data_IF_014342027178
#
_entry.id   IF_014342027178
#
_cell.length_a   1.000
_cell.length_b   1.000
_cell.length_c   1.000
_cell.angle_alpha   90.00
_cell.angle_beta   90.00
_cell.angle_gamma   90.00
#
_symmetry.space_group_name_H-M   'P 1'
#
loop_
_entity.id
_entity.type
_entity.pdbx_description
1 polymer ?
#
# COMPACT_ATOMS: atom_id res chain seq x y z
N UNK A 1 -21.81 -47.63 27.70
CA UNK A 1 -21.40 -46.65 27.23
C UNK A 1 -22.20 -45.58 28.79
N UNK A 2 -21.00 -44.99 29.15
CA UNK A 2 -21.89 -44.41 30.18
C UNK A 2 -22.62 -43.41 30.00
N UNK A 3 -23.96 -43.09 31.38
CA UNK A 3 -25.00 -41.77 31.12
C UNK A 3 -24.57 -40.44 30.93
N UNK A 4 -23.24 -39.75 30.96
CA UNK A 4 -22.52 -39.04 31.19
C UNK A 4 -21.90 -39.43 29.37
N UNK A 5 -21.24 -40.40 28.60
CA UNK A 5 -21.04 -40.50 27.77
C UNK A 5 -21.96 -40.06 26.42
N UNK A 6 -22.91 -40.40 26.71
CA UNK A 6 -24.47 -40.35 26.15
C UNK A 6 -24.77 -39.11 25.61
N UNK A 7 -24.87 -38.35 27.07
CA UNK A 7 -25.65 -36.94 27.01
C UNK A 7 -24.42 -35.45 26.63
N UNK A 8 -23.22 -36.40 26.83
CA UNK A 8 -21.82 -35.47 25.99
C UNK A 8 -22.10 -35.81 24.40
N UNK A 9 -22.29 -36.84 23.88
CA UNK A 9 -22.39 -36.96 22.52
C UNK A 9 -23.88 -36.47 22.09
N UNK A 10 -25.22 -36.53 22.81
CA UNK A 10 -26.23 -35.74 21.93
C UNK A 10 -26.13 -33.97 22.28
N UNK A 11 -25.41 -33.61 23.48
CA UNK A 11 -24.44 -32.32 23.88
C UNK A 11 -24.26 -31.74 22.30
N UNK A 12 -23.33 -32.30 22.17
CA UNK A 12 -22.23 -32.23 20.74
C UNK A 12 -23.20 -32.49 19.20
N UNK A 13 -24.11 -32.94 19.46
CA UNK A 13 -24.77 -33.35 18.21
C UNK A 13 -25.65 -32.29 18.29
N UNK A 14 -26.29 -31.16 19.22
CA UNK A 14 -27.16 -30.27 19.05
C UNK A 14 -26.31 -29.26 19.17
N UNK A 15 -24.95 -28.65 19.55
CA UNK A 15 -24.34 -27.39 19.50
C UNK A 15 -23.76 -27.77 17.98
N UNK A 16 -23.38 -29.13 17.50
CA UNK A 16 -22.95 -28.58 15.83
C UNK A 16 -24.33 -28.56 15.05
N UNK A 17 -25.33 -29.09 15.00
CA UNK A 17 -26.34 -28.35 14.28
C UNK A 17 -26.73 -27.27 14.14
N UNK A 18 -27.01 -26.52 15.46
CA UNK A 18 -26.91 -25.11 15.75
C UNK A 18 -25.56 -24.30 15.46
N UNK A 19 -24.55 -24.53 15.20
CA UNK A 19 -23.49 -23.79 14.87
C UNK A 19 -23.54 -24.16 13.10
N UNK A 20 -24.17 -25.01 12.40
CA UNK A 20 -24.24 -25.04 10.69
C UNK A 20 -25.41 -24.20 10.79
N UNK A 21 -26.51 -24.20 11.33
CA UNK A 21 -27.44 -23.61 10.89
C UNK A 21 -26.98 -22.19 11.58
N UNK A 22 -26.68 -21.68 12.32
CA UNK A 22 -26.04 -20.01 12.75
C UNK A 22 -25.33 -19.87 11.00
N UNK A 23 -24.37 -20.63 10.90
CA UNK A 23 -22.90 -20.20 9.84
C UNK A 23 -24.10 -19.76 8.45
N UNK A 24 -24.97 -21.05 7.91
CA UNK A 24 -25.93 -21.07 6.91
C UNK A 24 -26.19 -19.66 6.87
N UNK A 25 -27.29 -19.31 8.15
CA UNK A 25 -28.00 -18.05 8.24
C UNK A 25 -27.09 -16.55 8.20
N UNK A 26 -26.20 -16.88 8.57
CA UNK A 26 -24.82 -15.29 8.71
C UNK A 26 -24.64 -15.77 7.15
N UNK A 27 -24.40 -16.52 6.88
CA UNK A 27 -24.13 -16.73 5.11
C UNK A 27 -24.93 -15.92 3.94
N UNK A 28 -26.39 -16.36 4.42
CA UNK A 28 -27.26 -15.63 3.81
C UNK A 28 -27.57 -14.41 3.74
N UNK A 29 -27.59 -13.82 5.62
CA UNK A 29 -27.41 -12.52 5.73
C UNK A 29 -26.60 -11.53 5.36
N UNK A 30 -25.03 -12.41 5.47
CA UNK A 30 -24.10 -11.07 4.50
C UNK A 30 -24.34 -10.43 3.36
N UNK A 31 -24.27 -9.51 3.35
CA UNK A 31 -24.52 -8.00 2.44
C UNK A 31 -23.05 -7.82 1.88
N UNK A 32 -23.12 -7.67 0.28
CA UNK A 32 -21.58 -7.21 -0.01
C UNK A 32 -22.24 -5.42 -0.16
N UNK A 33 -21.09 -4.69 0.32
CA UNK A 33 -21.13 -2.75 -0.14
C UNK A 33 -19.77 -2.96 -0.57
N UNK A 34 -20.00 -2.85 -1.95
CA UNK A 34 -18.71 -1.94 -2.50
C UNK A 34 -18.45 -0.39 -1.91
N UNK A 35 -16.93 -0.13 -1.85
CA UNK A 35 -16.54 1.00 -1.31
C UNK A 35 -15.81 1.62 -2.29
N UNK A 36 -16.09 3.26 -3.18
CA UNK A 36 -14.95 3.58 -4.02
C UNK A 36 -14.23 4.88 -3.41
N UNK A 37 -13.10 4.70 -3.24
CA UNK A 37 -12.27 6.15 -2.21
C UNK A 37 -10.95 6.39 -3.30
N UNK A 38 -10.57 7.58 -3.23
CA UNK A 38 -8.93 7.92 -3.72
C UNK A 38 -8.18 8.32 -2.78
N UNK A 39 -7.05 7.40 -3.08
CA UNK A 39 -5.95 7.71 -2.32
C UNK A 39 -4.81 8.35 -2.79
N UNK A 40 -4.13 9.69 -1.99
CA UNK A 40 -2.44 9.79 -2.80
C UNK A 40 -1.24 8.85 -2.62
N UNK A 41 -0.83 8.10 -3.58
CA UNK A 41 0.38 7.30 -3.70
C UNK A 41 1.44 7.79 -2.90
N UNK A 42 1.49 6.71 -1.52
CA UNK A 42 2.26 7.41 0.05
C UNK A 42 4.01 7.64 -0.57
N UNK A 43 4.82 7.70 -1.93
CA UNK A 43 6.08 7.44 -2.68
C UNK A 43 6.10 8.99 -3.30
N UNK A 44 4.68 9.91 -3.98
CA UNK A 44 5.01 10.32 -4.85
C UNK A 44 3.82 11.52 -4.35
N UNK A 45 3.03 11.53 -3.51
CA UNK A 45 2.38 12.21 -2.87
C UNK A 45 1.52 13.37 -4.14
N UNK A 46 1.72 13.20 -5.50
CA UNK A 46 0.90 13.60 -6.76
C UNK A 46 0.14 12.44 -7.62
N UNK A 47 0.40 11.18 -7.24
CA UNK A 47 -0.16 10.13 -8.12
C UNK A 47 -1.41 10.00 -6.73
N UNK A 48 -2.64 9.77 -7.94
CA UNK A 48 -3.65 9.66 -7.47
C UNK A 48 -4.51 7.94 -7.51
N UNK A 49 -4.72 7.18 -6.89
CA UNK A 49 -4.81 5.75 -6.66
C UNK A 49 -6.04 5.81 -6.85
N UNK A 50 -7.10 4.93 -7.25
CA UNK A 50 -9.06 4.26 -7.24
C UNK A 50 -8.65 3.51 -6.41
N UNK A 51 -9.18 2.90 -5.31
CA UNK A 51 -9.92 2.37 -4.21
C UNK A 51 -10.93 1.47 -4.31
N UNK A 52 -10.90 0.28 -4.72
CA UNK A 52 -12.17 -0.58 -4.98
C UNK A 52 -12.29 -1.56 -3.60
N UNK A 53 -12.85 -1.53 -2.65
CA UNK A 53 -13.01 -2.23 -1.99
C UNK A 53 -14.63 -3.02 -1.37
N UNK A 54 -14.71 -4.24 -1.08
CA UNK A 54 -15.87 -4.23 -0.57
C UNK A 54 -15.74 -4.70 1.11
N UNK A 55 -16.64 -3.42 1.50
CA UNK A 55 -16.64 -3.52 2.74
C UNK A 55 -17.56 -4.20 3.51
N UNK A 56 -18.29 -5.18 2.64
CA UNK A 56 -19.39 -5.42 3.34
C UNK A 56 -19.52 -6.86 3.51
N UNK A 57 -19.92 -7.73 4.49
CA UNK A 57 -19.95 -9.25 5.08
C UNK A 57 -20.15 -10.36 3.93
N UNK A 58 -20.51 -9.29 2.73
CA UNK A 58 -21.33 -10.37 1.56
C UNK A 58 -20.35 -10.33 0.52
N UNK A 59 -20.27 -11.58 -0.15
CA UNK A 59 -19.66 -11.51 -1.57
C UNK A 59 -20.24 -10.88 -2.75
N UNK A 60 -19.85 -9.57 -3.45
CA UNK A 60 -20.27 -8.48 -4.71
C UNK A 60 -19.98 -9.82 -5.50
N UNK A 61 -21.45 -10.03 -6.56
CA UNK A 61 -21.28 -11.03 -8.15
C UNK A 61 -21.55 -10.04 -8.99
N UNK A 62 -20.48 -10.40 -9.86
CA UNK A 62 -20.76 -9.76 -11.23
C UNK A 62 -20.62 -8.08 -11.31
N UNK A 63 -19.80 -8.06 -10.88
CA UNK A 63 -19.25 -6.16 -10.46
C UNK A 63 -18.68 -5.53 -11.30
N UNK A 64 -19.74 -4.53 -12.23
CA UNK A 64 -19.59 -3.81 -13.58
C UNK A 64 -19.41 -2.75 -12.69
N UNK A 65 -18.19 -1.76 -13.82
CA UNK A 65 -17.86 -0.46 -13.29
C UNK A 65 -18.20 0.80 -14.75
N UNK A 66 -18.81 1.69 -14.63
CA UNK A 66 -19.15 2.84 -15.69
C UNK A 66 -18.60 3.89 -15.30
N UNK A 67 -17.62 4.57 -16.37
CA UNK A 67 -17.36 6.17 -15.80
C UNK A 67 -18.19 6.92 -16.70
N UNK A 68 -18.53 8.03 -16.17
CA UNK A 68 -19.01 8.90 -16.34
C UNK A 68 -18.62 10.53 -16.44
N UNK A 69 -18.32 11.46 -16.91
CA UNK A 69 -17.24 10.85 -18.33
C UNK A 69 -16.53 10.41 -18.79
N UNK A 70 -15.88 9.45 -19.40
CA UNK A 70 -15.18 8.40 -19.21
C UNK A 70 -13.76 9.52 -19.27
N UNK A 71 -13.30 8.83 -18.57
CA UNK A 71 -12.08 9.64 -17.58
C UNK A 71 -10.66 9.29 -18.26
N UNK A 72 -9.58 9.88 -18.99
CA UNK A 72 -8.43 10.15 -19.24
C UNK A 72 -7.51 10.11 -18.20
N UNK A 73 -6.82 8.40 -18.23
CA UNK A 73 -5.92 8.15 -17.34
C UNK A 73 -4.53 8.31 -17.23
N UNK A 74 -4.01 8.25 -18.58
CA UNK A 74 -2.61 8.44 -19.68
C UNK A 74 -3.12 8.86 -20.87
N UNK A 75 -2.41 9.80 -21.73
CA UNK A 75 -2.58 10.19 -23.15
C UNK A 75 -3.45 9.01 -23.73
N UNK A 76 -4.40 9.49 -23.98
CA UNK A 76 -5.04 8.50 -25.14
C UNK A 76 -5.60 7.08 -24.60
N UNK A 77 -5.42 6.83 -22.92
CA UNK A 77 -5.84 5.27 -22.88
C UNK A 77 -7.27 6.02 -21.69
N UNK A 78 -7.83 5.40 -21.72
CA UNK A 78 -9.23 5.88 -20.64
C UNK A 78 -9.25 5.24 -19.45
N UNK A 79 -10.62 5.45 -18.44
CA UNK A 79 -10.85 4.63 -17.24
C UNK A 79 -11.34 3.13 -18.25
N UNK A 80 -12.56 3.38 -19.26
CA UNK A 80 -13.06 2.70 -19.49
C UNK A 80 -12.53 0.91 -20.27
N UNK A 81 -11.05 1.47 -20.47
CA UNK A 81 -9.96 0.63 -21.18
C UNK A 81 -9.60 -0.11 -20.36
N UNK A 82 -9.38 0.49 -18.77
CA UNK A 82 -8.55 -0.92 -17.85
C UNK A 82 -9.58 -2.01 -17.53
N UNK A 83 -8.55 -3.23 -17.27
CA UNK A 83 -8.93 -4.52 -17.16
C UNK A 83 -10.54 -4.82 -16.27
N UNK A 84 -10.38 -3.59 -15.39
CA UNK A 84 -10.95 -3.59 -14.37
C UNK A 84 -12.39 -3.24 -14.89
N UNK A 85 -12.35 -2.04 -15.46
CA UNK A 85 -13.57 -1.29 -16.41
C UNK A 85 -14.07 -2.28 -17.24
N UNK A 86 -13.03 -2.72 -18.25
CA UNK A 86 -13.76 -3.40 -19.20
C UNK A 86 -14.14 -4.86 -19.17
N UNK A 87 -13.74 -5.65 -18.21
CA UNK A 87 -13.88 -6.62 -17.49
C UNK A 87 -15.02 -7.10 -16.51
N UNK A 88 -14.98 -6.35 -15.41
CA UNK A 88 -15.34 -6.27 -14.59
C UNK A 88 -14.92 -7.28 -13.33
N UNK A 89 -15.83 -7.71 -12.02
CA UNK A 89 -15.12 -8.43 -10.79
C UNK A 89 -16.29 -9.47 -11.09
N UNK A 90 -15.78 -11.07 -11.65
CA UNK A 90 -17.16 -12.11 -11.34
C UNK A 90 -17.27 -12.27 -9.98
N UNK A 91 -16.52 -12.36 -9.32
CA UNK A 91 -16.36 -12.45 -7.91
C UNK A 91 -15.72 -11.56 -6.82
N UNK A 92 -16.04 -10.79 -5.94
CA UNK A 92 -15.43 -10.19 -5.10
C UNK A 92 -16.16 -9.87 -4.08
N UNK A 93 -14.73 -11.04 -2.73
CA UNK A 93 -15.08 -11.44 -1.51
C UNK A 93 -15.30 -9.74 -0.47
N UNK A 94 -16.00 -10.67 0.47
CA UNK A 94 -15.58 -9.47 2.00
C UNK A 94 -14.28 -8.97 1.96
N UNK A 95 -14.09 -8.13 2.17
CA UNK A 95 -13.19 -7.83 2.33
C UNK A 95 -11.71 -7.50 1.42
N UNK A 96 -11.81 -7.62 0.51
CA UNK A 96 -11.03 -7.43 -1.08
C UNK A 96 -11.40 -6.51 -1.05
N UNK A 97 -9.63 -5.65 -1.31
CA UNK A 97 -9.16 -4.32 -2.03
C UNK A 97 -8.25 -4.43 -3.43
N UNK A 98 -9.07 -3.48 -4.13
CA UNK A 98 -7.72 -3.43 -5.53
C UNK A 98 -7.79 -2.22 -5.92
N UNK A 99 -6.44 -1.57 -5.90
CA UNK A 99 -5.58 -0.23 -6.04
C UNK A 99 -5.43 -0.40 -7.88
N UNK A 100 -5.86 0.76 -8.01
CA UNK A 100 -5.83 0.81 -9.39
C UNK A 100 -5.33 2.42 -9.70
N UNK A 101 -4.01 2.58 -10.43
CA UNK A 101 -3.19 3.96 -11.02
C UNK A 101 -4.89 4.75 -11.55
N UNK A 102 -5.12 6.26 -11.03
CA UNK A 102 -6.44 7.24 -11.70
C UNK A 102 -5.91 7.57 -12.27
N UNK A 103 -5.03 8.57 -11.95
CA UNK A 103 -4.13 10.39 -12.15
C UNK A 103 -3.01 10.33 -11.67
N UNK A 104 -2.11 11.35 -12.08
CA UNK A 104 -0.93 12.27 -12.19
C UNK A 104 -1.51 13.78 -11.86
N UNK A 105 -1.62 14.21 -10.71
CA UNK A 105 -2.16 15.28 -10.00
C UNK A 105 -2.01 16.32 -10.90
N UNK A 106 -0.72 17.05 -10.62
CA UNK A 106 -0.24 18.06 -11.45
C UNK A 106 -0.24 18.17 -12.94
N UNK A 107 -1.02 17.33 -13.74
CA UNK A 107 -1.40 17.12 -14.87
C UNK A 107 -2.57 17.62 -15.28
N UNK A 108 -3.12 18.95 -15.82
CA UNK A 108 -4.60 19.10 -16.05
C UNK A 108 -5.31 19.81 -14.71
N UNK A 109 -4.30 19.87 -13.67
CA UNK A 109 -5.26 20.13 -12.45
C UNK A 109 -6.39 20.89 -12.66
N UNK A 110 -6.83 21.90 -13.46
CA UNK A 110 -7.54 22.62 -13.56
C UNK A 110 -9.16 21.98 -14.29
N UNK A 111 -8.65 21.17 -15.35
CA UNK A 111 -9.77 20.80 -16.02
C UNK A 111 -9.80 19.53 -15.02
N UNK A 112 -9.54 18.66 -13.98
CA UNK A 112 -9.84 17.66 -13.26
C UNK A 112 -10.53 18.05 -12.13
N UNK A 113 -10.64 19.20 -11.90
CA UNK A 113 -11.35 19.93 -10.38
C UNK A 113 -13.05 20.43 -11.39
N UNK A 114 -12.63 21.33 -12.30
CA UNK A 114 -14.23 21.54 -13.34
C UNK A 114 -15.24 20.00 -13.86
N UNK A 115 -14.05 19.15 -14.03
CA UNK A 115 -14.80 18.19 -14.37
C UNK A 115 -14.87 17.08 -13.55
N UNK A 116 -16.01 17.13 -12.35
CA UNK A 116 -15.99 15.57 -11.53
C UNK A 116 -16.10 14.78 -12.63
N UNK A 117 -16.09 13.21 -12.19
CA UNK A 117 -16.39 11.81 -12.53
C UNK A 117 -17.02 10.75 -11.66
N UNK A 118 -18.07 10.48 -12.46
CA UNK A 118 -19.25 9.71 -11.71
C UNK A 118 -18.86 8.50 -12.05
N UNK A 119 -18.33 7.36 -11.22
CA UNK A 119 -18.45 5.86 -11.08
C UNK A 119 -19.77 5.50 -11.03
N UNK A 120 -20.61 4.71 -11.97
CA UNK A 120 -21.36 3.76 -11.56
C UNK A 120 -21.17 2.44 -11.00
N UNK A 121 -21.27 1.51 -10.22
CA UNK A 121 -21.49 0.55 -9.84
C UNK A 121 -22.64 -0.56 -9.81
N UNK A 122 -22.50 -1.68 -10.31
CA UNK A 122 -23.56 -2.58 -10.72
C UNK A 122 -23.14 -3.53 -9.95
N UNK A 123 -23.99 -4.29 -9.36
CA UNK A 123 -23.48 -5.88 -8.97
C UNK A 123 -24.51 -6.62 -7.67
N UNK A 124 -24.17 -7.88 -7.94
CA UNK A 124 -25.24 -8.47 -7.26
C UNK A 124 -24.55 -9.54 -6.00
N UNK A 125 -25.82 -9.59 -4.60
CA UNK A 125 -25.35 -10.66 -3.97
C UNK A 125 -25.65 -11.83 -4.27
N UNK A 126 -25.16 -13.15 -3.35
CA UNK A 126 -25.12 -14.71 -3.11
C UNK A 126 -26.66 -14.90 -3.69
N UNK A 127 -27.78 -14.13 -3.25
CA UNK A 127 -29.07 -14.06 -3.31
C UNK A 127 -29.48 -13.60 -4.76
N UNK A 128 -28.63 -13.18 -5.83
CA UNK A 128 -28.35 -12.48 -6.90
C UNK A 128 -29.74 -11.29 -6.80
N UNK A 129 -29.90 -10.49 -5.67
CA UNK A 129 -30.10 -9.50 -5.54
C UNK A 129 -29.34 -8.65 -6.05
N UNK A 130 -29.89 -7.54 -7.11
CA UNK A 130 -29.00 -6.27 -7.70
C UNK A 130 -28.64 -5.23 -7.21
N UNK A 131 -27.46 -4.48 -6.70
CA UNK A 131 -27.52 -3.31 -6.57
C UNK A 131 -26.89 -2.57 -7.41
N UNK A 132 -26.92 -0.65 -7.43
CA UNK A 132 -26.42 0.06 -8.10
C UNK A 132 -26.04 1.20 -6.98
N UNK A 133 -25.04 1.34 -7.22
CA UNK A 133 -24.14 2.80 -6.92
C UNK A 133 -23.54 3.76 -7.69
N UNK A 134 -22.98 4.92 -6.85
CA UNK A 134 -22.81 6.10 -7.78
C UNK A 134 -21.65 6.91 -6.90
N UNK A 135 -20.64 6.80 -7.36
CA UNK A 135 -19.24 7.69 -6.43
C UNK A 135 -19.18 8.50 -7.47
N UNK A 136 -18.94 9.73 -6.51
CA UNK A 136 -18.44 10.72 -7.14
C UNK A 136 -17.26 10.97 -7.01
N UNK A 137 -15.95 11.28 -7.88
CA UNK A 137 -15.05 11.57 -7.33
C UNK A 137 -14.92 13.00 -7.74
N UNK A 138 -14.69 14.10 -7.11
CA UNK A 138 -14.34 15.43 -6.51
C UNK A 138 -12.86 15.69 -6.61
N UNK A 139 -12.21 16.73 -6.78
CA UNK A 139 -10.58 16.52 -7.28
C UNK A 139 -10.64 17.68 -6.21
N UNK A 140 -11.59 18.34 -5.74
CA UNK A 140 -11.46 19.91 -5.23
C UNK A 140 -10.71 19.95 -3.99
N UNK A 141 -11.21 18.46 -3.56
CA UNK A 141 -10.43 17.84 -1.59
C UNK A 141 -9.17 18.30 -1.43
N UNK A 142 -8.28 18.32 -2.45
CA UNK A 142 -7.62 17.60 -2.58
C UNK A 142 -6.39 19.25 -2.68
N UNK A 143 -6.97 20.06 -3.33
CA UNK A 143 -6.74 21.58 -2.92
C UNK A 143 -5.78 21.89 -3.96
N UNK A 144 -4.69 22.93 -4.19
CA UNK A 144 -3.85 23.22 -4.86
C UNK A 144 -2.73 21.98 -4.49
N UNK A 145 -2.15 21.66 -5.82
CA UNK A 145 -0.90 20.41 -4.95
C UNK A 145 0.52 21.30 -5.13
N UNK A 146 1.53 21.30 -4.76
CA UNK A 146 2.78 22.03 -5.08
C UNK A 146 3.11 21.15 -6.35
N UNK A 147 3.92 22.39 -7.09
CA UNK A 147 4.32 21.36 -8.39
C UNK A 147 5.06 20.93 -7.58
N UNK A 148 5.52 19.61 -8.47
CA UNK A 148 6.22 18.16 -8.21
C UNK A 148 7.50 18.82 -8.39
N UNK A 149 8.26 18.91 -6.63
CA UNK A 149 9.70 18.92 -6.42
C UNK A 149 10.82 18.50 -7.64
N UNK A 150 11.76 18.96 -8.07
CA UNK A 150 12.49 18.27 -8.80
C UNK A 150 13.39 17.08 -8.39
N UNK A 151 12.86 15.92 -8.78
CA UNK A 151 13.89 14.57 -8.25
C UNK A 151 15.38 14.91 -8.75
N UNK A 152 15.93 15.44 -9.15
CA UNK A 152 16.97 15.71 -9.60
C UNK A 152 17.37 16.50 -8.84
N UNK A 153 17.29 17.74 -8.80
CA UNK A 153 17.43 18.30 -7.31
C UNK A 153 17.29 18.02 -5.71
N UNK A 154 17.10 16.85 -5.61
CA UNK A 154 17.12 16.30 -4.31
C UNK A 154 18.04 15.31 -4.12
N UNK A 155 18.35 14.80 -5.55
CA UNK A 155 19.30 14.17 -5.98
C UNK A 155 20.81 15.12 -5.76
N UNK A 156 20.88 15.68 -6.71
CA UNK A 156 21.79 17.14 -6.42
C UNK A 156 22.09 17.35 -4.93
N UNK A 157 21.20 17.50 -4.36
CA UNK A 157 21.37 18.41 -2.69
C UNK A 157 21.47 17.11 -2.20
N UNK A 158 21.72 15.62 -2.20
CA UNK A 158 22.08 14.41 -1.30
C UNK A 158 23.63 14.02 -1.51
N UNK A 159 23.99 14.66 -3.12
CA UNK A 159 25.17 14.31 -3.73
C UNK A 159 26.48 15.24 -3.11
N UNK A 160 25.48 16.86 -2.97
CA UNK A 160 26.23 17.92 -2.49
C UNK A 160 26.57 17.84 -0.96
N UNK A 161 25.17 17.13 -0.13
CA UNK A 161 25.82 16.49 1.64
C UNK A 161 26.83 15.39 1.35
N UNK A 162 26.90 14.46 0.50
CA UNK A 162 27.48 13.50 0.59
C UNK A 162 29.47 14.51 0.17
N UNK A 163 29.57 14.74 -0.69
CA UNK A 163 30.59 15.61 -0.98
C UNK A 163 31.21 16.78 0.09
N UNK A 164 29.99 17.16 0.36
CA UNK A 164 30.59 17.99 2.04
C UNK A 164 31.11 16.67 3.28
N UNK A 165 30.14 15.91 3.17
CA UNK A 165 30.88 14.90 4.44
C UNK A 165 32.13 14.15 4.25
N UNK A 166 32.39 13.82 2.69
CA UNK A 166 33.67 13.12 2.05
C UNK A 166 35.02 14.49 2.62
N UNK A 167 34.70 15.46 2.14
CA UNK A 167 35.55 16.68 2.49
C UNK A 167 36.10 17.28 3.91
N UNK A 168 34.85 17.09 4.29
CA UNK A 168 35.11 16.95 6.15
C UNK A 168 35.95 15.90 6.34
N UNK A 169 35.68 14.77 6.34
CA UNK A 169 36.44 13.39 6.79
C UNK A 169 37.86 13.51 5.73
N UNK A 170 38.26 14.25 4.91
CA UNK A 170 39.55 14.63 3.72
C UNK A 170 40.19 15.62 5.15
N UNK A 171 39.93 17.03 5.47
CA UNK A 171 40.30 17.57 6.33
C UNK A 171 40.23 17.75 7.64
N UNK A 172 40.13 16.51 8.21
CA UNK A 172 40.19 16.04 9.92
C UNK A 172 41.12 15.00 9.77
N UNK A 173 41.39 14.53 8.67
CA UNK A 173 42.56 13.38 8.49
C UNK A 173 43.94 13.93 8.29
N UNK A 174 44.31 15.18 8.13
CA UNK A 174 45.42 15.87 8.02
C UNK A 174 46.46 15.35 9.23
N UNK A 175 47.75 14.27 9.82
CA UNK A 175 47.13 13.01 8.85
C UNK A 175 46.82 12.13 10.35
N UNK A 176 46.06 10.83 9.81
CA UNK A 176 46.19 9.89 10.37
C UNK A 176 47.61 9.56 10.57
N UNK A 177 47.87 9.83 11.76
CA UNK A 177 49.57 8.83 12.65
C UNK A 177 48.87 7.69 12.26
N UNK A 178 49.49 6.65 11.55
CA UNK A 178 49.09 5.42 11.32
C UNK A 178 50.95 5.05 11.96
N UNK A 179 51.20 4.82 13.25
CA UNK A 179 51.89 4.42 13.66
C UNK A 179 52.38 2.80 12.51
N UNK A 180 53.58 2.93 12.33
CA UNK A 180 53.55 1.70 11.31
C UNK A 180 54.95 1.10 12.41
N UNK A 181 54.78 0.69 13.45
CA UNK A 181 55.87 -0.13 14.11
C UNK A 181 56.04 -0.97 13.63
N UNK A 182 57.36 -0.75 13.00
CA UNK A 182 58.18 -1.70 12.73
C UNK A 182 58.89 -2.49 13.42
N UNK A 183 58.96 -4.08 12.87
CA UNK A 183 59.64 -5.21 13.52
C UNK A 183 60.33 -4.79 14.62
N UNK A 184 61.66 -3.79 14.01
CA UNK A 184 62.76 -3.45 14.84
C UNK A 184 62.36 -2.60 15.77
N UNK A 185 62.09 -1.46 16.34
CA UNK A 185 61.55 -1.03 17.24
C UNK A 185 60.57 -1.78 18.14
N UNK A 186 59.92 -3.16 17.51
CA UNK A 186 59.10 -3.40 18.53
C UNK A 186 60.35 -4.71 19.13
N UNK A 187 61.20 -4.90 18.69
CA UNK A 187 62.50 -5.87 19.37
C UNK A 187 63.35 -4.45 20.34
N UNK A 188 63.77 -3.49 19.99
CA UNK A 188 64.62 -2.48 21.06
C UNK A 188 63.82 -2.52 22.39
N UNK A 189 62.19 -2.02 22.04
CA UNK A 189 61.51 -1.60 23.03
C UNK A 189 61.33 -4.09 24.18
N UNK A 190 61.33 -4.38 23.47
CA UNK A 190 61.52 -5.79 24.32
C UNK A 190 63.26 -5.54 24.79
N UNK A 191 63.90 -5.28 24.26
CA UNK A 191 65.44 -5.41 24.82
C UNK A 191 65.43 -4.61 25.69
N UNK A 192 64.32 -3.11 25.90
CA UNK A 192 64.77 -2.22 26.87
C UNK A 192 64.33 -2.66 28.01
N UNK A 193 63.31 -3.47 27.99
CA UNK A 193 61.97 -4.20 29.07
C UNK A 193 63.07 -5.38 30.14
N UNK A 194 64.15 -6.31 28.36
CA UNK A 194 64.43 -7.22 29.10
C UNK A 194 65.96 -6.73 29.97
N UNK A 195 66.49 -5.96 29.74
CA UNK A 195 67.73 -4.95 30.56
C UNK A 195 67.27 -4.44 31.97
N UNK A 196 66.14 -3.59 32.07
CA UNK A 196 65.31 -3.02 32.68
C UNK A 196 65.02 -4.06 34.08
N UNK A 197 64.65 -5.52 33.65
CA UNK A 197 64.33 -6.69 34.49
C UNK A 197 65.49 -7.27 35.38
N UNK A 198 66.74 -7.05 34.42
CA UNK A 198 68.42 -7.63 34.56
C UNK A 198 68.70 -6.92 35.72
N UNK A 199 68.56 -5.80 36.49
CA UNK A 199 69.47 -5.08 37.33
C UNK A 199 68.04 -5.44 38.44
#
# INVERSE_FOLDING_TARGET
MDIYQTLSLLFLCVTAIATTMYAILSWKLAQPLVSLMTELDPFDNLTMNLIIENVGSGTAEDVKFEAVPDFEISHNRYLSQTGLFKNGIAYFPPHQKIKLYLTWMPSDYQKKIENPITINVKYKNNLKKAYTQKFIIDFTLFGEMPPPGNPISKVAESLEKIEKKCNYLHDDLNPIRVMIVTKEEIKKEIEEIITEKSD
#
